data_IF_134983099036
#
_entry.id   IF_134983099036
#
_cell.length_a   1.000
_cell.length_b   1.000
_cell.length_c   1.000
_cell.angle_alpha   90.00
_cell.angle_beta   90.00
_cell.angle_gamma   90.00
#
_symmetry.space_group_name_H-M   'P 1'
#
loop_
_entity.id
_entity.type
_entity.pdbx_description
1 polymer ?
#
# COMPACT_ATOMS: atom_id res chain seq x y z
N UNK A 1 11.43 7.84 8.94
CA UNK A 1 11.03 6.23 8.20
C UNK A 1 10.58 6.58 6.55
N UNK A 2 11.38 5.63 5.46
CA UNK A 2 11.30 5.86 4.29
C UNK A 2 9.73 4.98 3.52
N UNK A 3 8.67 5.95 2.96
CA UNK A 3 7.32 4.93 2.61
C UNK A 3 7.65 5.07 1.19
N UNK A 4 7.89 4.09 0.38
CA UNK A 4 8.44 4.00 -1.27
C UNK A 4 6.73 4.11 -1.75
N UNK A 5 5.85 4.15 -1.03
CA UNK A 5 4.36 4.27 -1.60
C UNK A 5 3.75 5.56 -1.74
N UNK A 6 4.64 6.62 -0.52
CA UNK A 6 4.12 7.58 -1.22
C UNK A 6 4.85 8.47 -2.34
N UNK A 7 6.32 7.79 -2.23
CA UNK A 7 7.15 8.36 -3.72
C UNK A 7 6.51 8.26 -4.67
N UNK A 8 6.52 6.46 -4.78
CA UNK A 8 5.54 5.76 -6.17
C UNK A 8 4.62 6.81 -6.58
N UNK A 9 3.63 7.22 -5.54
CA UNK A 9 2.28 7.74 -5.67
C UNK A 9 2.72 9.79 -5.67
N UNK A 10 3.52 10.24 -5.57
CA UNK A 10 4.13 11.30 -5.92
C UNK A 10 4.50 11.45 -7.49
N UNK A 11 5.38 10.33 -8.03
CA UNK A 11 6.18 10.46 -9.11
C UNK A 11 4.77 9.84 -10.46
N UNK A 12 4.33 8.93 -9.91
CA UNK A 12 3.20 8.22 -10.82
C UNK A 12 2.00 9.74 -11.38
N UNK A 13 1.52 10.89 -9.90
CA UNK A 13 0.85 11.49 -10.71
C UNK A 13 1.60 12.67 -11.53
N UNK A 14 2.81 13.08 -11.19
CA UNK A 14 3.48 13.90 -11.82
C UNK A 14 3.66 13.32 -12.97
N UNK A 15 4.46 12.06 -13.75
CA UNK A 15 4.40 11.37 -14.90
C UNK A 15 2.89 11.66 -15.98
N UNK A 16 1.67 11.17 -15.25
CA UNK A 16 0.47 11.24 -15.79
C UNK A 16 -0.06 12.25 -15.64
N UNK A 17 0.63 13.21 -15.20
CA UNK A 17 -0.07 14.70 -15.02
C UNK A 17 -1.23 14.64 -14.38
N UNK A 18 -1.73 14.10 -13.14
CA UNK A 18 -3.36 13.24 -13.22
C UNK A 18 -3.30 13.60 -11.36
N UNK A 19 -4.28 14.29 -10.61
CA UNK A 19 -3.93 14.37 -9.40
C UNK A 19 -4.18 12.80 -8.89
N UNK A 20 -5.69 11.73 -9.47
CA UNK A 20 -5.86 10.78 -9.25
C UNK A 20 -5.70 9.83 -10.21
N UNK A 21 -5.26 8.49 -9.45
CA UNK A 21 -4.77 7.65 -10.64
C UNK A 21 -5.58 6.19 -10.28
N UNK A 22 -6.99 7.11 -10.98
CA UNK A 22 -7.79 5.80 -11.48
C UNK A 22 -7.51 4.80 -12.42
N UNK A 23 -7.82 3.44 -12.62
CA UNK A 23 -7.69 2.78 -13.37
C UNK A 23 -6.36 1.83 -13.40
N UNK A 24 -5.82 2.24 -12.03
CA UNK A 24 -4.65 1.84 -11.68
C UNK A 24 -4.70 0.70 -10.82
N UNK A 25 -3.17 0.02 -10.32
CA UNK A 25 -3.65 -0.82 -9.74
C UNK A 25 -1.93 -0.70 -8.88
N UNK A 26 -1.99 -1.46 -7.72
CA UNK A 26 -0.83 -1.13 -6.92
C UNK A 26 -0.04 -2.62 -6.36
N UNK A 27 1.48 -2.76 -6.57
CA UNK A 27 1.74 -3.96 -5.63
C UNK A 27 2.64 -3.36 -4.84
N UNK A 28 2.71 -3.90 -3.54
CA UNK A 28 3.75 -3.73 -2.57
C UNK A 28 3.98 -5.44 -2.29
N UNK A 29 5.42 -5.53 -1.53
CA UNK A 29 5.80 -6.38 -0.95
C UNK A 29 5.17 -6.69 0.43
N UNK A 30 5.24 -5.33 0.74
CA UNK A 30 5.29 -5.58 2.62
C UNK A 30 3.65 -4.36 2.28
N UNK A 31 2.85 -4.91 3.79
CA UNK A 31 1.22 -4.71 3.76
C UNK A 31 1.63 -2.94 4.40
N UNK A 32 0.84 -2.37 3.70
CA UNK A 32 1.02 -0.68 3.96
C UNK A 32 0.88 -0.57 5.17
N UNK A 33 1.01 0.73 6.15
CA UNK A 33 0.86 1.61 7.02
C UNK A 33 -0.56 2.31 6.68
N UNK A 34 -0.73 2.51 7.92
CA UNK A 34 -2.28 3.33 7.87
C UNK A 34 -2.02 4.63 6.85
N UNK A 35 -1.10 5.62 6.92
CA UNK A 35 -0.73 6.74 6.33
C UNK A 35 -0.38 6.43 4.58
N UNK A 36 0.01 5.36 4.35
CA UNK A 36 0.26 5.07 3.06
C UNK A 36 -1.27 4.25 2.49
N UNK A 37 -1.72 3.56 3.22
CA UNK A 37 -3.50 2.88 2.90
C UNK A 37 -4.17 4.08 2.74
N UNK A 38 -4.11 5.09 3.79
CA UNK A 38 -4.47 6.30 3.23
C UNK A 38 -4.24 7.10 1.85
N UNK A 39 -3.24 7.58 1.87
CA UNK A 39 -3.00 7.51 0.51
C UNK A 39 -3.14 7.15 -0.78
N UNK A 40 -2.89 5.76 -0.70
CA UNK A 40 -3.37 5.24 -1.53
C UNK A 40 -4.95 5.45 -2.28
N UNK A 41 -5.72 5.48 -1.17
CA UNK A 41 -7.19 5.71 -1.20
C UNK A 41 -7.33 6.94 -1.37
N UNK A 42 -6.89 7.87 -1.35
CA UNK A 42 -7.04 9.08 -1.18
C UNK A 42 -6.44 9.82 -2.83
N UNK A 43 -6.18 8.97 -3.81
CA UNK A 43 -5.21 8.84 -5.15
C UNK A 43 -6.13 8.12 -6.05
N UNK A 44 -7.29 7.51 -5.27
CA UNK A 44 -7.93 6.27 -5.64
C UNK A 44 -7.36 5.68 -6.67
N UNK A 45 -6.07 4.99 -6.01
CA UNK A 45 -6.00 3.81 -6.26
C UNK A 45 -7.23 2.47 -6.62
N UNK A 46 -7.09 1.88 -8.15
CA UNK A 46 -8.11 0.61 -7.85
C UNK A 46 -8.39 -0.30 -7.28
N UNK A 47 -7.19 -0.99 -7.42
CA UNK A 47 -6.31 -2.15 -6.27
C UNK A 47 -4.96 -2.25 -6.07
N UNK A 48 -4.98 -2.58 -4.64
CA UNK A 48 -3.98 -2.92 -4.27
C UNK A 48 -3.79 -4.35 -3.75
N UNK A 49 -2.79 -4.61 -4.22
CA UNK A 49 -1.92 -5.93 -4.14
C UNK A 49 -1.02 -6.09 -2.81
N UNK A 50 -1.00 -6.87 -1.91
CA UNK A 50 0.19 -6.90 -0.93
C UNK A 50 0.86 -8.46 -0.59
N UNK A 51 1.80 -8.52 -0.88
CA UNK A 51 2.10 -10.17 0.02
C UNK A 51 2.23 -9.98 1.25
N UNK A 52 3.35 -9.93 2.11
CA UNK A 52 3.56 -10.39 3.47
C UNK A 52 2.64 -8.95 4.51
N UNK A 53 2.18 -9.28 5.48
CA UNK A 53 1.57 -8.77 6.58
C UNK A 53 2.28 -7.96 7.56
N UNK A 54 2.45 -7.40 7.82
CA UNK A 54 3.08 -6.72 9.08
C UNK A 54 2.89 -6.50 9.81
N UNK A 55 2.65 -7.18 10.69
CA UNK A 55 1.84 -7.11 12.16
C UNK A 55 2.49 -6.25 13.36
N UNK A 56 3.60 -5.28 13.33
CA UNK A 56 3.59 -4.25 13.87
C UNK A 56 3.14 -2.72 13.10
N UNK A 57 3.70 -2.75 12.01
CA UNK A 57 2.90 -1.50 11.53
C UNK A 57 1.88 -1.52 10.59
N UNK A 58 1.62 -2.76 10.05
CA UNK A 58 0.60 -2.56 8.93
C UNK A 58 -0.90 -1.95 9.55
N UNK A 59 -1.28 -1.12 8.18
CA UNK A 59 -2.87 -0.47 8.81
C UNK A 59 -3.54 -0.64 7.83
N UNK A 60 -4.06 -1.44 7.41
CA UNK A 60 -4.65 -2.00 6.22
C UNK A 60 -6.28 -2.63 7.08
N UNK A 61 -6.31 -3.20 8.61
CA UNK A 61 -7.47 -3.12 9.69
C UNK A 61 -8.01 -2.25 9.73
N UNK A 62 -6.87 -1.22 10.11
CA UNK A 62 -7.52 0.12 10.53
C UNK A 62 -8.21 1.05 9.59
N UNK A 63 -7.50 0.97 8.04
CA UNK A 63 -7.92 1.80 6.97
C UNK A 63 -9.16 1.27 7.04
N UNK A 64 -9.42 -0.06 6.67
CA UNK A 64 -10.50 -0.86 6.31
C UNK A 64 -11.83 -0.23 7.70
N UNK A 65 -11.62 -0.09 8.82
CA UNK A 65 -12.50 0.50 9.86
C UNK A 65 -12.50 1.95 9.66
N UNK A 66 -11.53 2.88 9.30
CA UNK A 66 -12.50 3.90 8.82
C UNK A 66 -12.66 4.39 7.97
N UNK A 67 -12.63 3.32 6.74
CA UNK A 67 -13.20 3.82 5.74
C UNK A 67 -14.33 3.25 5.12
N UNK A 68 -15.24 3.09 6.38
CA UNK A 68 -16.77 2.65 6.02
C UNK A 68 -17.35 3.96 6.02
N UNK A 69 -16.75 5.06 6.02
CA UNK A 69 -17.74 6.69 5.23
C UNK A 69 -18.08 6.82 4.11
N UNK A 70 -19.29 7.20 3.71
CA UNK A 70 -19.62 7.36 2.55
C UNK A 70 -18.74 7.76 1.63
N UNK A 71 -18.18 8.61 1.68
CA UNK A 71 -17.64 9.85 1.03
C UNK A 71 -16.05 9.19 0.31
N UNK A 72 -15.57 8.36 0.97
CA UNK A 72 -14.01 7.82 1.00
C UNK A 72 -13.71 7.04 -0.51
N UNK A 73 -13.58 7.08 -1.25
CA UNK A 73 -13.17 5.78 -2.18
C UNK A 73 -12.60 4.65 -1.56
N UNK A 74 -13.08 3.62 -2.04
CA UNK A 74 -12.78 2.36 -1.73
C UNK A 74 -12.02 1.43 -2.46
N UNK A 75 -10.79 1.67 -2.41
CA UNK A 75 -9.59 0.73 -3.23
C UNK A 75 -9.73 -0.82 -2.57
N UNK A 76 -10.11 -1.85 -3.86
CA UNK A 76 -10.28 -3.14 -3.52
C UNK A 76 -9.06 -3.49 -2.92
N UNK A 77 -8.72 -4.02 -1.75
CA UNK A 77 -7.23 -4.77 -1.11
C UNK A 77 -6.98 -5.88 -1.16
N UNK A 78 -6.29 -6.73 -1.65
CA UNK A 78 -6.39 -7.92 -1.48
C UNK A 78 -4.76 -8.40 -0.86
N UNK A 79 -4.53 -9.17 0.38
CA UNK A 79 -3.38 -9.86 0.84
C UNK A 79 -2.75 -10.66 0.63
N UNK A 80 -1.44 -10.86 1.36
CA UNK A 80 -1.46 -12.35 1.39
C UNK A 80 -0.61 -12.83 -0.37
N UNK A 81 -0.45 -12.26 -0.99
CA UNK A 81 -0.41 -12.32 -2.89
C UNK A 81 1.15 -13.20 -2.40
N UNK A 82 1.74 -14.36 -2.87
CA UNK A 82 2.83 -15.17 -2.44
C UNK A 82 3.16 -14.79 -1.45
N UNK A 83 2.97 -14.79 0.08
CA UNK A 83 2.73 -13.95 1.20
C UNK A 83 4.97 -14.60 1.42
N UNK A 84 4.73 -15.75 1.51
CA UNK A 84 6.48 -16.56 2.01
C UNK A 84 7.18 -16.06 0.76
N UNK A 85 7.27 -16.14 -0.03
CA UNK A 85 8.35 -15.57 -0.74
C UNK A 85 8.60 -14.20 -0.46
N UNK A 86 7.52 -12.90 -0.54
CA UNK A 86 7.52 -11.69 0.33
C UNK A 86 8.01 -11.55 1.28
N UNK A 87 7.65 -12.38 2.78
CA UNK A 87 8.18 -12.42 4.16
C UNK A 87 9.53 -12.83 3.73
N UNK A 88 10.30 -13.73 3.40
CA UNK A 88 11.59 -14.35 3.27
C UNK A 88 12.46 -12.97 2.17
N UNK A 89 11.76 -12.35 1.57
CA UNK A 89 12.61 -11.07 0.97
C UNK A 89 12.58 -10.10 2.06
N UNK A 90 11.63 -9.88 2.53
CA UNK A 90 12.12 -8.59 3.90
C UNK A 90 12.64 -9.49 4.81
N UNK A 91 12.33 -10.25 5.37
CA UNK A 91 13.70 -10.64 6.52
C UNK A 91 14.65 -10.68 6.11
N UNK A 92 15.13 -11.20 4.91
CA UNK A 92 16.58 -11.32 4.93
C UNK A 92 17.21 -9.94 4.56
N UNK A 93 16.02 -8.45 3.96
CA UNK A 93 16.47 -7.35 3.43
C UNK A 93 16.84 -6.61 5.15
N UNK A 94 16.03 -6.85 5.94
CA UNK A 94 15.79 -6.27 7.25
C UNK A 94 17.22 -6.72 7.79
N UNK A 95 17.82 -7.93 7.78
CA UNK A 95 18.86 -8.69 8.49
C UNK A 95 20.23 -8.14 7.59
N UNK A 96 20.20 -7.67 6.82
CA UNK A 96 21.47 -7.42 6.36
C UNK A 96 21.89 -5.64 6.71
N UNK A 97 20.41 -5.14 7.18
CA UNK A 97 20.33 -3.52 8.07
C UNK A 97 21.16 -3.80 8.98
N UNK A 98 21.41 -5.12 10.10
CA UNK A 98 21.41 -4.55 11.27
C UNK A 98 23.27 -5.12 11.14
#
# INVERSE_FOLDING_TARGET
MYHCEIDLIINSCKILSQKYLDDTVMFVTLEPCLMCASAISEVHIEKLYFGAYDDKNGGIEKFKFQSNREHLFKTDIYGGIIENDCKTLMEKFFKRLR
#
